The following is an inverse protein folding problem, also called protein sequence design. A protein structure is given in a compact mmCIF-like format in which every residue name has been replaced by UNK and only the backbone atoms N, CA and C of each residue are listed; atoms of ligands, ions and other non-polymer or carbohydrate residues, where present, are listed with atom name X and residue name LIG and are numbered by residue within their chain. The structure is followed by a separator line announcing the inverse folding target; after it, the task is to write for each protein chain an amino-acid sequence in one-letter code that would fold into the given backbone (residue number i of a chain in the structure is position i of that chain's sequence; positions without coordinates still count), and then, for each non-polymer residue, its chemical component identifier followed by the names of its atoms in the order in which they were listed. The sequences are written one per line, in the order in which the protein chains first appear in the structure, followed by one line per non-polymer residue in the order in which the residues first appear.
data_IF_758688707008
#
_entry.id   IF_758688707008
#
_cell.length_a   1.000
_cell.length_b   1.000
_cell.length_c   1.000
_cell.angle_alpha   90.00
_cell.angle_beta   90.00
_cell.angle_gamma   90.00
#
_symmetry.space_group_name_H-M   'P 1'
#
loop_
_entity.id
_entity.type
_entity.pdbx_description
1 polymer ?
#
# COMPACT_ATOMS: atom_id res chain seq x y z
N UNK A 1 2.73 9.13 9.00
CA UNK A 1 2.82 10.64 8.68
C UNK A 1 4.16 11.20 9.23
N UNK A 2 5.15 10.35 8.53
CA UNK A 2 6.43 10.92 8.62
C UNK A 2 7.19 9.28 9.78
N UNK A 3 8.64 9.41 9.63
CA UNK A 3 9.46 8.34 10.59
C UNK A 3 8.70 8.21 11.76
N UNK A 4 8.67 7.41 12.58
CA UNK A 4 7.72 7.57 14.32
C UNK A 4 6.42 8.13 14.50
N UNK A 5 5.68 8.20 13.60
CA UNK A 5 4.65 8.76 13.64
C UNK A 5 3.42 8.11 12.70
N UNK A 6 2.55 7.69 13.62
CA UNK A 6 1.67 6.84 13.18
C UNK A 6 0.27 7.50 12.62
N UNK A 7 -0.26 7.06 12.26
CA UNK A 7 -1.95 7.05 12.20
C UNK A 7 -2.77 5.67 12.47
N UNK A 8 -3.17 5.84 13.50
CA UNK A 8 -4.06 4.84 13.86
C UNK A 8 -5.79 4.52 12.79
N UNK A 9 -5.42 3.74 12.36
CA UNK A 9 -7.25 3.68 11.38
C UNK A 9 -8.04 4.03 12.42
N UNK A 10 -9.17 5.00 11.72
CA UNK A 10 -10.58 4.98 12.82
C UNK A 10 -11.28 4.09 12.39
N UNK A 11 -13.02 4.34 12.61
CA UNK A 11 -14.21 4.14 11.60
C UNK A 11 -14.17 5.23 10.40
N UNK A 12 -14.52 4.80 9.46
CA UNK A 12 -14.85 3.07 8.98
C UNK A 12 -13.33 2.25 8.27
N UNK A 13 -12.43 3.31 8.25
CA UNK A 13 -11.17 2.97 7.38
C UNK A 13 -10.45 1.44 7.96
N UNK A 14 -10.73 1.53 8.92
CA UNK A 14 -10.15 0.19 9.83
C UNK A 14 -10.70 -1.21 9.58
N UNK A 15 -11.84 -1.29 8.64
CA UNK A 15 -12.10 -2.18 8.14
C UNK A 15 -11.82 -2.84 6.48
N UNK A 16 -10.91 -1.76 6.21
CA UNK A 16 -10.55 -2.01 4.89
C UNK A 16 -9.42 -2.85 4.44
N UNK A 17 -9.16 -4.32 3.77
CA UNK A 17 -8.44 -4.98 3.67
C UNK A 17 -7.34 -4.88 2.92
N UNK A 18 -6.21 -6.16 3.43
CA UNK A 18 -5.41 -6.22 1.97
C UNK A 18 -6.03 -6.69 0.55
N UNK A 19 -5.31 -6.13 -0.40
CA UNK A 19 -5.42 -6.87 -1.74
C UNK A 19 -4.09 -6.71 -2.68
N UNK A 20 -3.43 -7.84 -3.03
CA UNK A 20 -2.09 -7.88 -3.97
C UNK A 20 -2.90 -6.75 -5.13
N UNK A 21 -4.28 -6.58 -5.66
CA UNK A 21 -4.61 -5.72 -6.42
C UNK A 21 -5.18 -5.06 -6.13
N UNK A 22 -5.01 -3.73 -5.23
CA UNK A 22 -6.12 -2.93 -4.83
C UNK A 22 -6.41 -2.33 -5.97
N UNK A 23 -7.79 -1.50 -4.71
CA UNK A 23 -8.60 -0.58 -5.66
C UNK A 23 -8.20 0.81 -5.06
N UNK A 24 -7.73 1.00 -4.10
CA UNK A 24 -7.56 2.35 -3.26
C UNK A 24 -6.47 2.58 -2.19
N UNK A 25 -5.87 3.71 -2.38
CA UNK A 25 -4.61 3.96 -1.72
C UNK A 25 -4.58 5.15 -0.94
N UNK A 26 -4.26 5.70 0.14
CA UNK A 26 -4.29 6.72 0.81
C UNK A 26 -3.23 7.77 0.37
N UNK A 27 -3.56 9.21 0.29
CA UNK A 27 -2.83 10.46 0.19
C UNK A 27 -3.43 11.45 1.30
N UNK A 28 -2.40 11.74 2.51
CA UNK A 28 -2.75 12.50 3.43
C UNK A 28 -3.22 11.72 4.60
N UNK A 29 -4.55 12.31 4.84
CA UNK A 29 -5.62 11.51 5.30
C UNK A 29 -6.78 11.22 4.54
N UNK A 30 -6.63 11.24 3.48
CA UNK A 30 -7.80 10.57 2.16
C UNK A 30 -7.55 9.42 1.43
N UNK A 31 -8.64 8.63 1.60
CA UNK A 31 -8.57 7.36 0.52
C UNK A 31 -9.33 7.68 -0.61
N UNK A 32 -8.10 7.22 -1.57
CA UNK A 32 -8.54 7.78 -3.10
C UNK A 32 -8.27 6.58 -3.83
N UNK A 33 -9.50 6.60 -4.80
CA UNK A 33 -9.29 5.09 -5.67
C UNK A 33 -8.60 5.59 -7.14
N UNK A 34 -7.21 4.22 -7.47
CA UNK A 34 -6.48 3.94 -7.97
C UNK A 34 -7.40 3.99 -9.76
N UNK A 35 -8.53 3.33 -9.71
CA UNK A 35 -9.84 3.43 -10.83
C UNK A 35 -10.86 3.18 -10.47
N UNK A 36 -11.86 3.17 -11.35
CA UNK A 36 -13.50 3.18 -11.43
C UNK A 36 -13.59 1.96 -10.44
N UNK A 37 -14.75 2.03 -9.38
CA UNK A 37 -15.07 0.70 -8.47
C UNK A 37 -16.52 0.65 -8.75
N UNK A 38 -16.99 -0.75 -8.63
CA UNK A 38 -18.34 -0.58 -9.35
C UNK A 38 -19.37 -0.71 -7.43
N UNK A 39 -20.13 -0.72 -7.74
CA UNK A 39 -21.08 -0.95 -5.89
C UNK A 39 -20.79 -1.88 -5.76
N UNK A 40 -21.18 -2.61 -4.50
CA UNK A 40 -20.23 -3.36 -4.24
C UNK A 40 -19.33 -4.21 -4.17
N UNK A 41 -18.07 -3.57 -4.48
CA UNK A 41 -17.10 -3.75 -4.97
C UNK A 41 -16.02 -3.79 -3.70
N UNK A 42 -15.61 -4.68 -2.90
CA UNK A 42 -14.88 -4.44 -1.54
C UNK A 42 -13.69 -3.39 -2.04
N UNK A 43 -13.51 -2.47 -0.96
CA UNK A 43 -12.46 -1.78 -0.89
C UNK A 43 -11.34 -2.35 -0.45
N UNK A 44 -9.90 -2.11 -1.19
CA UNK A 44 -8.75 -2.70 -0.71
C UNK A 44 -7.57 -1.88 -0.66
N UNK A 45 -6.52 -2.12 0.17
CA UNK A 45 -5.23 -1.58 0.09
C UNK A 45 -4.14 -2.29 -0.33
N UNK A 46 -3.40 -1.58 -0.77
CA UNK A 46 -1.68 -2.37 -0.46
C UNK A 46 -1.17 -2.43 0.82
N UNK A 47 -0.99 -3.01 1.98
CA UNK A 47 -0.36 -2.75 3.11
C UNK A 47 1.38 -2.40 2.90
N UNK A 48 2.09 -2.53 2.13
CA UNK A 48 3.39 -2.30 2.00
C UNK A 48 3.04 -0.78 1.82
N UNK A 49 2.50 0.25 1.53
CA UNK A 49 2.23 1.54 0.95
C UNK A 49 2.06 2.04 2.14
N UNK A 50 1.34 1.57 3.48
CA UNK A 50 0.82 2.27 4.43
C UNK A 50 1.77 1.74 5.76
N UNK A 51 2.50 0.41 5.59
CA UNK A 51 3.04 -0.35 6.87
C UNK A 51 4.66 -0.18 6.84
N UNK A 52 5.26 0.29 7.84
CA UNK A 52 6.88 0.55 7.93
C UNK A 52 7.28 -0.39 8.28
N UNK A 53 6.85 -1.32 9.39
CA UNK A 53 7.56 -2.56 10.43
C UNK A 53 6.71 -3.68 9.57
N UNK A 54 8.63 -4.50 9.42
CA UNK A 54 8.52 -5.69 8.56
C UNK A 54 7.77 -6.66 9.25
N UNK A 55 6.66 -7.31 8.04
CA UNK A 55 5.82 -8.37 8.85
C UNK A 55 5.47 -9.07 7.60
N UNK A 56 5.42 -10.37 7.63
CA UNK A 56 5.00 -11.06 6.67
C UNK A 56 3.52 -11.96 7.02
N UNK A 57 2.19 -11.73 6.55
CA UNK A 57 1.06 -12.87 7.17
C UNK A 57 0.81 -13.50 5.67
N UNK A 58 -0.52 -14.45 5.93
CA UNK A 58 -1.02 -15.50 4.95
C UNK A 58 -1.95 -14.14 4.32
N UNK A 59 -1.87 -14.56 2.66
CA UNK A 59 -3.07 -13.58 2.45
C UNK A 59 -3.85 -14.17 1.33
N UNK A 60 -5.17 -13.73 1.65
CA UNK A 60 -6.70 -14.35 1.25
C UNK A 60 -7.23 -13.78 0.44
N UNK A 61 -6.48 -12.89 -0.54
CA UNK A 61 -7.23 -11.59 -1.00
C UNK A 61 -8.06 -12.26 -2.04
N UNK A 62 -7.70 -13.11 -2.65
CA UNK A 62 -8.42 -13.87 -4.29
C UNK A 62 -8.04 -13.29 -5.29
N UNK A 63 -7.05 -12.17 -5.43
CA UNK A 63 -6.40 -11.85 -6.69
C UNK A 63 -5.65 -12.46 -7.55
N UNK A 64 -5.90 -12.27 -9.17
CA UNK A 64 -5.23 -13.24 -9.86
C UNK A 64 -3.56 -13.29 -9.65
N UNK A 65 -3.43 -12.27 -9.25
CA UNK A 65 -1.84 -12.41 -9.40
C UNK A 65 -1.30 -12.70 -7.62
N UNK A 66 -2.40 -12.84 -6.61
CA UNK A 66 -2.03 -13.21 -5.36
C UNK A 66 -0.69 -14.45 -5.21
N UNK A 67 0.51 -13.97 -4.10
CA UNK A 67 1.22 -14.55 -3.84
C UNK A 67 1.24 -15.55 -2.47
N UNK A 68 0.40 -15.44 -1.98
CA UNK A 68 -0.21 -16.19 -0.93
C UNK A 68 -0.02 -15.98 0.24
N UNK A 69 1.20 -14.48 -0.16
CA UNK A 69 1.29 -13.93 1.39
C UNK A 69 1.54 -12.66 1.36
N UNK A 70 1.33 -11.46 1.95
CA UNK A 70 1.57 -10.46 2.03
C UNK A 70 2.54 -9.75 2.72
N UNK A 71 3.52 -8.67 2.29
CA UNK A 71 4.94 -8.63 2.90
C UNK A 71 4.59 -6.60 3.00
N UNK A 72 5.34 -6.46 4.13
CA UNK A 72 5.53 -4.59 4.06
C UNK A 72 7.30 -4.59 5.28
N UNK A 73 7.76 -3.59 4.35
CA UNK A 73 7.37 -2.62 4.36
C UNK A 73 7.81 -2.58 2.51
N UNK A 74 7.23 -1.46 1.77
CA UNK A 74 7.31 -1.27 0.60
C UNK A 74 8.76 -1.78 0.14
N UNK A 75 9.93 -1.29 0.18
CA UNK A 75 11.22 -1.86 0.06
C UNK A 75 11.33 -3.12 -0.45
N UNK A 76 10.92 -3.97 0.87
CA UNK A 76 10.57 -5.49 0.79
C UNK A 76 9.99 -6.04 -0.42
N UNK A 77 9.17 -5.66 -1.42
CA UNK A 77 8.52 -5.85 -2.65
C UNK A 77 9.46 -6.12 -3.58
N UNK A 78 8.95 -6.87 -4.55
CA UNK A 78 9.89 -7.03 -5.68
C UNK A 78 9.96 -5.69 -6.48
N UNK A 79 11.30 -5.69 -6.85
CA UNK A 79 11.44 -4.32 -8.32
C UNK A 79 10.15 -3.74 -9.01
N UNK A 80 9.64 -5.05 -9.62
CA UNK A 80 8.48 -4.83 -10.38
C UNK A 80 7.35 -4.19 -9.41
N UNK A 81 6.95 -4.73 -8.14
CA UNK A 81 5.86 -4.27 -7.31
C UNK A 81 6.23 -2.90 -7.07
N UNK A 82 6.98 -2.79 -6.51
CA UNK A 82 7.62 -1.64 -6.09
C UNK A 82 7.20 -0.49 -7.11
N UNK A 83 7.79 -0.66 -8.35
CA UNK A 83 7.34 0.05 -9.46
C UNK A 83 6.22 0.61 -10.18
N UNK A 84 5.01 -0.67 -10.04
CA UNK A 84 3.81 -0.61 -10.04
C UNK A 84 3.16 0.10 -9.11
N UNK A 85 3.79 0.12 -7.57
CA UNK A 85 2.76 0.66 -6.51
C UNK A 85 3.32 2.54 -6.25
N UNK A 86 4.83 2.65 -6.39
CA UNK A 86 5.18 3.85 -6.61
C UNK A 86 4.85 4.93 -6.61
N UNK A 87 3.95 4.86 -7.69
CA UNK A 87 2.63 6.69 -8.12
C UNK A 87 1.76 6.46 -6.63
N UNK A 88 1.49 5.46 -5.93
CA UNK A 88 0.91 5.50 -5.26
C UNK A 88 0.64 5.89 -3.39
N UNK A 89 2.67 6.30 -3.39
CA UNK A 89 3.10 6.49 -2.34
C UNK A 89 2.49 7.41 -1.77
N UNK A 90 2.55 8.17 -0.25
CA UNK A 90 2.27 9.25 -0.12
C UNK A 90 3.41 10.26 -0.12
N UNK A 91 2.74 11.31 0.43
CA UNK A 91 4.09 12.52 0.16
C UNK A 91 5.43 12.38 1.07
N UNK A 92 4.85 11.97 2.14
CA UNK A 92 5.55 12.01 3.55
C UNK A 92 6.56 10.87 3.05
N UNK A 93 5.91 9.21 2.71
CA UNK A 93 6.96 8.62 2.35
C UNK A 93 8.20 8.92 1.17
N UNK A 94 7.46 9.57 0.32
CA UNK A 94 8.37 10.36 -0.93
C UNK A 94 9.61 11.16 -0.50
N UNK A 95 9.41 11.97 0.53
CA UNK A 95 9.98 13.17 0.95
C UNK A 95 11.39 12.08 1.55
N UNK A 96 10.78 11.12 2.87
CA UNK A 96 11.40 10.51 3.65
C UNK A 96 12.61 9.24 3.09
N UNK A 97 12.33 8.75 1.74
CA UNK A 97 12.47 7.85 1.43
C UNK A 97 13.32 8.16 -0.03
N UNK A 98 13.02 9.85 -0.47
CA UNK A 98 13.51 9.86 -1.68
C UNK A 98 14.63 9.32 -2.46
N UNK A 99 15.86 9.27 -1.98
CA UNK A 99 17.37 8.67 -2.35
C UNK A 99 16.98 6.87 -2.79
N UNK A 100 16.21 6.07 -1.72
CA UNK A 100 16.00 5.06 -2.14
C UNK A 100 15.17 4.79 -3.19
N UNK A 101 13.88 5.63 -3.51
CA UNK A 101 13.28 5.27 -4.59
C UNK A 101 13.74 5.85 -5.98
N UNK A 102 15.11 6.94 -6.16
CA UNK A 102 15.48 6.91 -7.27
C UNK A 102 16.13 5.87 -7.89
N UNK A 103 16.70 4.85 -6.89
CA UNK A 103 17.61 3.64 -7.23
C UNK A 103 16.51 2.39 -7.86
N UNK A 104 15.04 2.96 -7.84
CA UNK A 104 14.15 1.96 -8.89
C UNK A 104 13.51 2.64 -10.04
N UNK A 105 13.78 3.73 -10.35
CA UNK A 105 14.01 4.24 -11.62
C UNK A 105 15.35 4.33 -12.63
N UNK A 106 16.19 3.65 -12.09
CA UNK A 106 17.69 2.80 -12.45
C UNK A 106 16.85 1.40 -13.03
#
# INVERSE_FOLDING_TARGET
LGKDRYMVAGYPDKYINHSCSPNVYEKGMTIRAMRGIRPGEELCFHYALNVLESFRMKCHCGSRGCKGFMIAPFFRLSKKEQRKLAPYLDDWFRREFGEELKNLEE
#
